data_IF_501003116603
#
_entry.id   IF_501003116603
#
_cell.length_a   1.000
_cell.length_b   1.000
_cell.length_c   1.000
_cell.angle_alpha   90.00
_cell.angle_beta   90.00
_cell.angle_gamma   90.00
#
_symmetry.space_group_name_H-M   'P 1'
#
loop_
_entity.id
_entity.type
_entity.pdbx_description
1 polymer ?
#
# COMPACT_ATOMS: atom_id res chain seq x y z
N UNK A 1 5.98 -19.21 5.82
CA UNK A 1 5.81 -17.40 5.57
C UNK A 1 6.06 -16.74 6.51
N UNK A 2 5.99 -15.23 7.06
CA UNK A 2 5.45 -14.65 7.88
C UNK A 2 4.67 -14.55 8.52
N UNK A 3 3.38 -14.55 7.00
CA UNK A 3 1.87 -14.44 7.54
C UNK A 3 1.81 -15.60 8.49
N UNK A 4 1.71 -17.14 8.23
CA UNK A 4 1.48 -17.58 9.12
C UNK A 4 2.19 -17.81 10.71
N UNK A 5 3.40 -17.35 10.78
CA UNK A 5 3.76 -17.17 11.68
C UNK A 5 3.45 -15.93 12.38
N UNK A 6 3.07 -15.22 12.38
CA UNK A 6 1.92 -14.12 12.94
C UNK A 6 0.55 -13.79 13.03
N UNK A 7 -0.11 -14.95 12.42
CA UNK A 7 -1.67 -15.43 12.39
C UNK A 7 -2.13 -13.39 12.12
N UNK A 8 -0.92 -13.03 11.09
CA UNK A 8 -1.96 -11.83 10.56
C UNK A 8 -3.22 -12.05 9.57
N UNK A 9 -4.36 -11.66 9.77
CA UNK A 9 -5.51 -11.29 8.97
C UNK A 9 -5.74 -11.00 7.83
N UNK A 10 -4.66 -9.98 6.92
CA UNK A 10 -4.30 -8.92 6.23
C UNK A 10 -3.25 -10.41 4.84
N UNK A 11 -4.03 -9.66 4.22
CA UNK A 11 -3.21 -9.97 2.21
C UNK A 11 -1.89 -10.01 2.44
N UNK A 12 -0.99 -10.76 2.23
CA UNK A 12 0.61 -10.24 1.81
C UNK A 12 0.73 -10.77 0.10
N UNK A 13 0.83 -9.94 -0.49
CA UNK A 13 1.09 -9.57 -2.09
C UNK A 13 2.59 -9.83 -1.93
N UNK A 14 3.22 -10.48 -3.26
CA UNK A 14 4.70 -10.28 -4.02
C UNK A 14 4.17 -9.46 -5.65
N UNK A 15 4.95 -8.15 -5.65
CA UNK A 15 4.66 -7.87 -7.23
C UNK A 15 6.36 -7.81 -7.63
N UNK A 16 6.20 -8.79 -8.42
CA UNK A 16 7.52 -9.21 -8.79
C UNK A 16 7.69 -8.20 -10.16
N UNK A 17 9.03 -7.81 -10.45
CA UNK A 17 9.22 -6.81 -11.33
C UNK A 17 9.13 -7.47 -12.84
N UNK A 18 8.18 -7.32 -13.45
CA UNK A 18 8.18 -7.81 -15.12
C UNK A 18 9.59 -8.00 -15.39
N UNK A 19 9.92 -8.23 -16.40
CA UNK A 19 11.08 -8.13 -17.16
C UNK A 19 10.80 -6.89 -18.45
N UNK A 20 11.99 -6.36 -18.18
CA UNK A 20 12.40 -5.13 -18.90
C UNK A 20 11.87 -3.98 -18.69
N UNK A 21 10.85 -4.08 -17.60
CA UNK A 21 10.83 -2.97 -16.97
C UNK A 21 11.62 -2.68 -15.98
N UNK A 22 11.78 -1.51 -15.35
CA UNK A 22 12.57 -0.83 -14.19
C UNK A 22 12.12 -1.12 -12.89
N UNK A 23 10.45 -1.06 -12.86
CA UNK A 23 10.74 -1.39 -11.32
C UNK A 23 9.18 -2.24 -11.34
N UNK A 24 8.50 -2.75 -10.28
CA UNK A 24 7.16 -3.09 -10.34
C UNK A 24 6.19 -2.52 -10.49
N UNK A 25 4.84 -3.29 -10.83
CA UNK A 25 3.46 -2.33 -11.25
C UNK A 25 3.27 -1.61 -10.42
N UNK A 26 3.03 -1.84 -8.97
CA UNK A 26 2.83 -1.39 -7.94
C UNK A 26 3.46 -0.03 -7.59
N UNK A 27 4.98 0.40 -7.85
CA UNK A 27 5.44 1.29 -8.25
C UNK A 27 5.09 2.13 -9.63
N UNK A 28 4.69 1.70 -10.50
CA UNK A 28 4.47 2.24 -11.40
C UNK A 28 3.36 2.88 -11.55
N UNK A 29 2.14 2.07 -11.88
CA UNK A 29 1.29 2.60 -11.21
C UNK A 29 0.54 3.62 -10.12
N UNK A 30 0.99 3.39 -9.52
CA UNK A 30 0.80 3.99 -7.92
C UNK A 30 1.94 5.32 -7.70
N UNK A 31 2.65 5.46 -8.36
CA UNK A 31 4.19 6.23 -8.49
C UNK A 31 4.59 6.36 -7.05
N UNK A 32 4.56 5.03 -6.54
CA UNK A 32 5.39 5.09 -5.46
C UNK A 32 7.13 5.28 -5.01
N UNK A 33 7.25 5.33 -4.35
CA UNK A 33 9.38 5.79 -3.81
C UNK A 33 9.52 4.38 -3.61
N UNK A 34 10.56 4.06 -3.04
CA UNK A 34 11.20 3.21 -2.73
C UNK A 34 10.83 2.62 -1.12
N UNK A 35 10.57 1.21 -0.45
CA UNK A 35 9.94 1.17 0.77
C UNK A 35 10.35 1.16 1.85
N UNK A 36 9.58 1.66 2.99
CA UNK A 36 8.48 0.88 3.42
C UNK A 36 7.84 2.36 2.26
N UNK A 37 6.00 2.22 1.70
CA UNK A 37 4.95 3.26 1.24
C UNK A 37 4.01 2.35 1.54
N UNK A 38 3.12 3.50 1.91
CA UNK A 38 1.83 3.54 2.40
C UNK A 38 0.94 3.97 1.22
N UNK A 39 -0.25 3.52 0.74
CA UNK A 39 -1.81 4.12 -0.43
C UNK A 39 -2.57 3.59 0.16
N UNK A 40 -3.92 4.15 0.35
CA UNK A 40 -5.10 4.18 0.76
C UNK A 40 -5.96 5.08 -0.17
N UNK A 41 -7.18 3.89 -0.66
CA UNK A 41 -7.67 3.67 -2.16
C UNK A 41 -9.11 3.83 -1.60
N UNK A 42 -9.85 4.62 -1.58
CA UNK A 42 -11.32 4.58 -0.99
C UNK A 42 -12.44 3.92 -2.05
N UNK A 43 -13.37 3.59 -1.62
CA UNK A 43 -14.46 2.57 -2.29
C UNK A 43 -14.77 2.59 -3.55
N UNK A 44 -14.70 4.22 -4.05
CA UNK A 44 -14.52 4.89 -5.18
C UNK A 44 -13.54 4.54 -6.28
N UNK A 45 -12.49 3.81 -6.32
CA UNK A 45 -11.11 3.77 -6.36
C UNK A 45 -10.12 5.31 -6.23
N UNK A 46 -10.59 6.14 -5.75
CA UNK A 46 -8.97 7.08 -5.44
C UNK A 46 -8.50 7.28 -4.45
N UNK A 47 -7.52 7.39 -4.64
CA UNK A 47 -6.20 7.92 -3.80
C UNK A 47 -6.30 8.75 -3.35
N UNK A 48 -6.75 8.46 -1.63
CA UNK A 48 -6.81 9.12 -0.25
C UNK A 48 -5.42 9.51 0.44
N UNK A 49 -5.05 8.91 0.51
CA UNK A 49 -3.47 8.68 1.06
C UNK A 49 -2.28 8.07 0.11
N UNK A 50 -1.16 8.78 -0.05
CA UNK A 50 0.15 7.75 -0.48
C UNK A 50 1.42 8.27 -0.15
N UNK A 51 2.25 7.42 0.80
CA UNK A 51 3.34 8.82 1.66
C UNK A 51 4.13 7.54 2.07
N UNK A 52 5.18 7.65 2.52
CA UNK A 52 6.31 6.85 3.38
C UNK A 52 6.24 6.81 4.51
N UNK A 53 5.80 8.14 5.57
CA UNK A 53 5.18 7.72 6.51
C UNK A 53 3.73 7.65 6.89
N UNK A 54 2.95 6.69 7.82
CA UNK A 54 1.81 6.42 7.83
C UNK A 54 1.52 7.20 9.44
N UNK A 55 0.69 8.21 9.52
CA UNK A 55 -0.03 8.41 10.63
C UNK A 55 -1.48 7.74 11.00
N UNK A 56 -0.98 7.08 11.82
CA UNK A 56 -1.86 5.91 12.10
C UNK A 56 -3.45 6.74 12.48
N UNK A 57 -3.41 7.74 13.57
CA UNK A 57 -3.90 8.55 14.11
C UNK A 57 -4.85 9.19 13.18
N UNK A 58 -4.31 9.60 12.37
CA UNK A 58 -4.79 10.95 11.59
C UNK A 58 -5.09 10.10 10.43
N UNK A 59 -5.05 8.78 9.98
CA UNK A 59 -5.53 7.94 8.87
C UNK A 59 -7.12 7.49 9.44
N UNK A 60 -7.32 7.20 10.49
CA UNK A 60 -7.78 6.56 11.25
C UNK A 60 -9.57 7.05 11.00
N UNK A 61 -9.03 8.72 11.52
CA UNK A 61 -10.03 10.21 11.41
C UNK A 61 -10.25 10.63 10.41
N UNK A 62 -9.86 10.24 9.24
CA UNK A 62 -10.09 10.41 7.85
C UNK A 62 -10.67 9.52 7.17
N UNK A 63 -10.90 7.88 7.32
CA UNK A 63 -11.84 6.96 7.27
C UNK A 63 -13.28 7.02 8.22
N UNK A 64 -13.44 7.79 9.30
CA UNK A 64 -14.53 8.11 10.11
C UNK A 64 -15.23 8.96 9.68
N UNK A 65 -14.42 9.79 8.54
CA UNK A 65 -15.54 10.76 8.02
C UNK A 65 -16.37 11.29 6.48
N UNK A 66 -15.89 9.59 5.96
CA UNK A 66 -16.31 9.17 4.77
C UNK A 66 -17.05 7.95 4.99
#
# INVERSE_FOLDING_TARGET
MNQLKYELPIVFGHDEQPTGSPFPTFMEDYRTRGTPWFTVIDAGGSIVFSDFHLDAERLVKQLEQG
#
